data_IF_950232735260
#
_entry.id   IF_950232735260
#
_cell.length_a   1.000
_cell.length_b   1.000
_cell.length_c   1.000
_cell.angle_alpha   90.00
_cell.angle_beta   90.00
_cell.angle_gamma   90.00
#
_symmetry.space_group_name_H-M   'P 1'
#
loop_
_entity.id
_entity.type
_entity.pdbx_description
1 polymer ?
#
# COMPACT_ATOMS: atom_id res chain seq x y z
N UNK A 1 18.24 16.10 2.58
CA UNK A 1 16.95 16.35 1.97
C UNK A 1 16.35 16.33 0.97
N UNK A 2 16.90 17.47 0.27
CA UNK A 2 16.37 17.56 -1.57
C UNK A 2 17.21 16.05 -2.40
N UNK A 3 18.48 15.86 -2.22
CA UNK A 3 19.19 14.32 -2.56
C UNK A 3 18.09 13.70 -2.68
N UNK A 4 17.94 13.35 -1.53
CA UNK A 4 16.51 12.55 -0.88
C UNK A 4 15.37 12.36 -1.62
N UNK A 5 14.48 13.78 -1.69
CA UNK A 5 13.66 13.61 -1.93
C UNK A 5 13.71 13.37 -4.30
N UNK A 6 14.94 13.80 -4.47
CA UNK A 6 15.13 13.48 -6.02
C UNK A 6 15.52 12.28 -6.30
N UNK A 7 16.22 11.92 -5.19
CA UNK A 7 16.76 10.05 -5.62
C UNK A 7 14.87 9.24 -5.38
N UNK A 8 14.20 9.80 -4.49
CA UNK A 8 12.51 8.96 -4.51
C UNK A 8 11.89 9.14 -5.88
N UNK A 9 12.04 10.64 -6.24
CA UNK A 9 11.19 10.68 -7.66
C UNK A 9 12.08 9.72 -8.83
N UNK A 10 13.19 9.12 -8.95
CA UNK A 10 13.53 8.70 -10.10
C UNK A 10 13.26 6.98 -9.68
N UNK A 11 12.48 6.80 -8.42
CA UNK A 11 11.73 5.02 -7.96
C UNK A 11 10.55 5.28 -9.02
N UNK A 12 10.12 4.07 -9.47
CA UNK A 12 8.29 4.02 -10.00
C UNK A 12 7.50 4.47 -9.22
N UNK A 13 6.69 4.79 -8.86
CA UNK A 13 5.43 4.96 -7.99
C UNK A 13 4.57 3.77 -7.94
N UNK A 14 4.78 2.71 -8.98
CA UNK A 14 3.87 1.47 -9.19
C UNK A 14 3.99 0.81 -8.16
N UNK A 15 3.35 -0.28 -7.27
CA UNK A 15 3.05 -0.76 -5.99
C UNK A 15 4.43 -1.92 -6.46
N UNK A 16 4.53 -2.77 -7.28
CA UNK A 16 5.23 -3.50 -7.91
C UNK A 16 6.72 -2.99 -7.25
N UNK A 17 7.09 -1.60 -8.24
CA UNK A 17 8.41 -0.95 -7.92
C UNK A 17 8.64 -0.84 -6.75
N UNK A 18 8.16 -0.04 -5.61
CA UNK A 18 7.84 0.16 -4.07
C UNK A 18 8.07 -1.28 -3.39
N UNK A 19 7.51 -2.32 -3.65
CA UNK A 19 7.77 -3.71 -3.22
C UNK A 19 9.01 -3.87 -2.93
N UNK A 20 9.56 -4.03 -4.61
CA UNK A 20 11.31 -4.53 -4.74
C UNK A 20 12.03 -3.88 -4.40
N UNK A 21 11.76 -2.17 -4.42
CA UNK A 21 12.76 -1.45 -3.91
C UNK A 21 13.56 -1.63 -2.11
N UNK A 22 15.07 -1.27 -2.40
CA UNK A 22 15.73 -1.17 -1.28
C UNK A 22 14.82 0.10 -0.20
N UNK A 23 14.70 -0.58 1.26
CA UNK A 23 13.68 0.45 1.87
C UNK A 23 14.58 1.51 2.32
N UNK A 24 14.54 2.78 1.97
CA UNK A 24 15.38 3.81 2.13
C UNK A 24 14.75 4.66 3.40
N UNK A 25 15.03 6.05 3.71
CA UNK A 25 14.63 6.53 4.56
C UNK A 25 15.54 7.69 4.75
N UNK A 26 15.03 8.95 5.04
CA UNK A 26 15.19 10.26 5.84
C UNK A 26 15.25 10.36 7.07
N UNK A 27 16.03 10.44 8.21
CA UNK A 27 15.61 10.57 9.22
C UNK A 27 15.24 12.26 9.41
N UNK A 28 14.27 13.02 10.05
CA UNK A 28 14.02 14.52 9.82
C UNK A 28 13.88 15.12 11.20
N UNK A 29 14.65 14.17 12.15
CA UNK A 29 15.30 14.94 13.34
C UNK A 29 14.15 15.50 14.12
N UNK A 30 12.87 15.04 14.01
CA UNK A 30 11.13 15.44 14.41
C UNK A 30 11.06 13.99 15.60
N UNK A 31 10.57 14.23 16.39
CA UNK A 31 9.52 13.06 16.93
C UNK A 31 8.17 13.74 17.09
N UNK A 32 6.99 12.92 17.23
CA UNK A 32 5.92 12.97 17.35
C UNK A 32 5.23 12.44 18.72
N UNK A 33 4.32 13.08 19.59
CA UNK A 33 3.91 12.04 20.88
C UNK A 33 3.22 10.49 20.11
N UNK A 34 2.83 9.56 21.27
CA UNK A 34 2.81 8.41 20.61
C UNK A 34 0.91 9.40 20.96
N UNK A 35 -0.20 8.94 20.49
CA UNK A 35 -1.33 9.13 20.54
C UNK A 35 -2.23 8.57 21.90
N UNK A 36 -1.54 7.43 21.91
CA UNK A 36 -2.24 6.65 23.21
C UNK A 36 -1.60 6.04 24.11
N UNK A 37 0.37 6.06 24.02
CA UNK A 37 0.80 6.06 25.22
C UNK A 37 1.61 7.12 25.53
N UNK A 38 1.48 6.98 26.98
CA UNK A 38 1.71 8.18 27.30
C UNK A 38 3.47 8.55 27.75
N UNK A 39 4.19 9.63 27.19
CA UNK A 39 5.68 9.50 27.58
C UNK A 39 6.15 9.03 26.26
N UNK A 40 5.45 8.31 25.30
CA UNK A 40 6.04 7.72 24.10
C UNK A 40 6.35 8.99 23.06
N UNK A 41 7.43 8.75 22.89
CA UNK A 41 7.81 10.05 21.27
C UNK A 41 8.51 9.32 20.62
N UNK A 42 7.91 9.02 18.96
CA UNK A 42 8.36 8.26 17.99
C UNK A 42 8.97 8.93 17.08
N UNK A 43 9.99 8.51 16.34
CA UNK A 43 10.70 9.43 15.35
C UNK A 43 10.28 9.45 13.96
N UNK A 44 10.02 10.48 13.35
CA UNK A 44 9.38 10.84 11.93
C UNK A 44 10.56 10.79 10.77
N UNK A 45 10.14 9.73 10.33
CA UNK A 45 11.16 9.64 8.74
C UNK A 45 10.29 9.74 7.53
N UNK A 46 10.99 10.28 6.66
CA UNK A 46 10.11 10.53 5.27
C UNK A 46 11.00 8.76 4.41
N UNK A 47 10.27 8.00 4.09
CA UNK A 47 10.76 6.51 3.48
C UNK A 47 10.04 6.68 1.85
N UNK A 48 10.85 5.53 1.40
CA UNK A 48 10.34 5.83 -0.45
C UNK A 48 9.40 4.86 -0.48
N UNK A 49 9.01 3.89 0.47
CA UNK A 49 8.09 2.83 0.32
C UNK A 49 6.38 3.75 0.65
N UNK A 50 6.45 4.50 1.56
CA UNK A 50 4.90 5.54 1.65
C UNK A 50 4.32 5.81 0.96
N UNK A 51 3.58 5.00 0.48
CA UNK A 51 2.53 5.11 -0.80
C UNK A 51 1.91 6.90 0.23
N UNK A 52 1.10 7.70 -1.30
CA UNK A 52 0.87 8.93 -1.19
C UNK A 52 -0.51 8.96 -1.13
N UNK A 53 -0.91 7.83 -1.76
CA UNK A 53 -2.17 7.61 -2.73
C UNK A 53 -3.12 7.41 -1.11
N UNK A 54 -2.04 6.38 -0.20
CA UNK A 54 -2.95 5.89 1.19
C UNK A 54 -3.50 6.68 2.43
N UNK A 55 -4.42 6.72 1.83
CA UNK A 55 -4.71 7.92 3.28
C UNK A 55 -4.47 9.40 3.17
N UNK A 56 -3.46 9.75 4.11
CA UNK A 56 -2.67 10.68 3.93
C UNK A 56 -1.25 11.25 3.64
N UNK A 57 -0.66 9.68 3.36
CA UNK A 57 0.56 10.08 2.72
C UNK A 57 1.37 9.89 4.27
N UNK A 58 0.78 9.85 5.50
CA UNK A 58 1.76 9.30 6.22
C UNK A 58 1.11 7.89 7.01
N UNK A 59 2.41 7.29 7.71
CA UNK A 59 1.56 5.95 8.43
C UNK A 59 2.27 5.94 9.39
N UNK A 60 1.29 4.96 10.83
CA UNK A 60 2.17 4.59 11.40
C UNK A 60 3.12 3.34 11.34
N UNK A 61 4.18 3.74 11.57
CA UNK A 61 5.42 2.20 11.40
C UNK A 61 4.70 0.98 12.25
N UNK A 62 4.71 -0.36 11.67
CA UNK A 62 4.28 -1.46 12.87
C UNK A 62 5.17 -2.57 12.43
N UNK A 63 6.43 -2.26 12.69
CA UNK A 63 7.40 -2.74 12.20
C UNK A 63 7.33 -4.41 12.79
N UNK A 64 6.84 -5.12 14.06
CA UNK A 64 6.81 -6.52 14.45
C UNK A 64 5.83 -6.92 13.36
N UNK A 65 4.90 -6.44 12.60
CA UNK A 65 3.96 -6.56 12.15
C UNK A 65 3.86 -6.41 10.50
N UNK A 66 4.31 -5.81 9.94
CA UNK A 66 4.55 -5.56 8.90
C UNK A 66 6.02 -5.75 8.38
N UNK A 67 6.17 -6.54 7.02
CA UNK A 67 7.66 -6.91 6.85
C UNK A 67 8.22 -5.98 6.31
N UNK A 68 7.72 -5.19 5.79
CA UNK A 68 8.39 -3.81 5.00
C UNK A 68 8.59 -2.66 6.24
N UNK A 69 8.06 -2.28 7.25
CA UNK A 69 8.54 -1.77 8.70
C UNK A 69 9.51 -2.37 9.09
N UNK A 70 9.26 -3.36 9.25
CA UNK A 70 10.54 -4.34 10.21
C UNK A 70 11.91 -4.32 9.08
N UNK A 71 11.60 -4.41 7.71
CA UNK A 71 13.12 -4.38 6.92
C UNK A 71 13.48 -2.60 7.44
N UNK A 72 13.01 -2.04 7.56
CA UNK A 72 13.27 -0.59 7.73
C UNK A 72 13.43 -0.47 8.74
N UNK A 73 13.29 -0.67 9.97
CA UNK A 73 13.15 -0.82 11.35
C UNK A 73 15.11 -1.50 11.41
N UNK A 74 14.86 -2.70 10.75
CA UNK A 74 15.93 -2.77 10.91
C UNK A 74 17.38 -2.27 10.06
N UNK A 75 17.44 -2.07 8.99
CA UNK A 75 18.16 -1.17 8.17
C UNK A 75 18.36 0.42 9.02
N UNK A 76 17.73 0.91 9.96
CA UNK A 76 17.92 2.22 10.61
C UNK A 76 17.71 1.81 11.91
N UNK A 77 18.11 0.80 12.38
CA UNK A 77 18.16 0.49 13.81
C UNK A 77 17.53 1.16 15.17
N UNK A 78 16.14 0.62 14.43
CA UNK A 78 15.01 1.10 15.26
C UNK A 78 14.49 0.16 15.82
N UNK A 79 13.97 0.24 17.46
CA UNK A 79 13.03 -0.52 17.84
C UNK A 79 11.53 -1.06 17.48
N UNK A 80 11.95 -2.44 17.68
CA UNK A 80 10.88 -3.58 17.40
C UNK A 80 10.29 -3.75 18.43
N UNK A 81 8.89 -3.41 18.70
CA UNK A 81 8.01 -3.93 19.79
C UNK A 81 7.04 -4.65 19.50
N UNK A 82 7.15 -6.29 19.30
CA UNK A 82 5.98 -6.91 19.36
C UNK A 82 5.01 -6.81 20.17
N UNK A 83 3.29 -6.63 19.45
CA UNK A 83 1.89 -6.26 20.51
C UNK A 83 1.04 -7.54 19.85
N UNK A 84 1.24 -8.62 19.07
CA UNK A 84 0.49 -9.58 18.91
C UNK A 84 1.26 -11.14 19.38
N UNK A 85 1.34 -11.60 20.52
CA UNK A 85 1.76 -12.87 21.04
C UNK A 85 0.93 -14.21 19.96
N UNK A 86 1.19 -14.72 19.03
CA UNK A 86 0.84 -16.25 19.07
C UNK A 86 0.42 -16.99 20.09
N UNK A 87 -1.20 -17.76 19.53
CA UNK A 87 -1.28 -18.49 20.85
C UNK A 87 -0.57 -19.85 20.86
N UNK A 88 -0.50 -20.21 22.11
CA UNK A 88 0.38 -21.32 22.50
C UNK A 88 1.98 -20.79 22.27
N UNK A 89 2.54 -19.41 22.61
CA UNK A 89 3.43 -19.07 22.55
C UNK A 89 4.12 -18.21 24.12
N UNK A 90 5.02 -18.55 24.83
CA UNK A 90 5.87 -17.93 26.02
C UNK A 90 5.89 -16.61 25.50
N UNK A 91 5.28 -15.38 26.27
CA UNK A 91 5.33 -14.02 26.23
C UNK A 91 7.08 -13.99 26.36
N UNK A 92 7.39 -14.61 27.38
CA UNK A 92 8.53 -14.41 27.72
C UNK A 92 9.71 -14.88 26.81
N UNK A 93 10.68 -14.09 26.14
CA UNK A 93 11.24 -14.19 25.32
C UNK A 93 10.67 -14.21 23.52
N UNK A 94 9.32 -13.83 23.29
CA UNK A 94 9.16 -13.84 22.11
C UNK A 94 9.68 -12.39 21.22
N UNK A 95 10.27 -12.59 20.87
CA UNK A 95 11.31 -11.35 19.78
C UNK A 95 10.96 -11.27 18.40
N UNK A 96 10.66 -10.50 17.93
CA UNK A 96 10.77 -10.40 16.35
C UNK A 96 11.97 -9.87 15.72
N UNK A 97 12.91 -10.14 15.20
CA UNK A 97 14.21 -10.35 14.39
C UNK A 97 14.02 -10.08 12.73
N UNK A 98 13.83 -10.79 12.34
CA UNK A 98 13.85 -11.01 10.37
C UNK A 98 12.85 -11.28 9.74
N UNK A 99 11.62 -11.86 10.61
CA UNK A 99 10.60 -11.73 9.75
C UNK A 99 9.50 -11.59 11.06
N UNK A 100 8.42 -11.05 10.06
CA UNK A 100 7.73 -9.86 10.86
C UNK A 100 6.31 -11.42 10.87
N UNK A 101 5.75 -11.23 12.32
CA UNK A 101 4.76 -12.01 12.53
C UNK A 101 3.18 -11.23 12.48
N UNK A 102 2.66 -11.58 11.18
CA UNK A 102 0.99 -11.35 11.03
C UNK A 102 0.51 -12.69 10.43
N UNK A 103 0.34 -13.49 11.83
CA UNK A 103 -0.94 -14.19 11.86
C UNK A 103 -2.23 -13.88 13.37
N UNK A 104 -2.86 -14.22 13.43
CA UNK A 104 -3.87 -14.24 14.91
C UNK A 104 -2.77 -14.44 16.12
N UNK A 105 -3.45 -13.88 17.22
CA UNK A 105 -3.12 -14.29 18.71
C UNK A 105 -3.85 -13.14 19.68
N UNK A 106 -3.26 -13.12 20.38
CA UNK A 106 -3.52 -11.95 21.31
C UNK A 106 -2.63 -10.83 21.77
N UNK A 107 -3.23 -9.40 22.29
CA UNK A 107 -2.77 -8.45 22.75
C UNK A 107 -1.58 -9.01 23.88
N UNK A 108 -0.53 -8.40 23.67
CA UNK A 108 0.46 -8.05 24.49
C UNK A 108 1.43 -6.76 24.26
N UNK A 109 2.45 -6.48 25.38
CA UNK A 109 2.96 -5.15 25.34
C UNK A 109 2.19 -4.24 25.45
N UNK A 110 0.74 -4.44 25.15
CA UNK A 110 -0.34 -3.11 25.17
C UNK A 110 -0.97 -2.49 25.88
N UNK A 111 -0.06 -2.83 27.32
CA UNK A 111 -0.88 -2.22 28.65
C UNK A 111 -2.28 -2.85 28.58
N UNK A 112 -3.37 -1.84 28.87
CA UNK A 112 -4.97 -2.39 29.29
C UNK A 112 -5.74 -3.16 28.27
N UNK A 113 -5.12 -3.36 26.94
CA UNK A 113 -5.32 -4.03 26.28
C UNK A 113 -4.57 -5.72 25.78
N UNK A 114 -4.03 -6.19 26.95
CA UNK A 114 -3.42 -7.17 26.74
C UNK A 114 -4.47 -8.10 27.09
N UNK A 115 -4.24 -9.81 26.15
CA UNK A 115 -5.05 -10.48 26.40
C UNK A 115 -6.20 -10.59 25.12
N UNK A 116 -6.31 -9.03 24.90
CA UNK A 116 -7.55 -9.28 23.77
C UNK A 116 -7.31 -9.56 22.17
N UNK A 117 -8.22 -10.09 21.40
CA UNK A 117 -7.75 -10.73 20.52
C UNK A 117 -7.79 -9.30 19.35
N UNK A 118 -6.97 -9.43 18.35
CA UNK A 118 -6.51 -8.26 17.55
C UNK A 118 -7.28 -7.81 16.77
N UNK A 119 -8.59 -8.54 16.58
CA UNK A 119 -10.33 -7.36 15.75
C UNK A 119 -10.65 -7.03 17.04
N UNK A 120 -11.02 -7.10 18.34
CA UNK A 120 -10.87 -6.63 19.32
C UNK A 120 -10.21 -5.39 19.65
N UNK A 121 -8.64 -5.60 19.53
CA UNK A 121 -7.91 -4.65 19.95
C UNK A 121 -7.91 -3.47 19.01
N UNK A 122 -8.32 -3.26 17.72
CA UNK A 122 -8.21 -2.74 16.75
C UNK A 122 -9.34 -2.06 16.84
N UNK A 123 -10.61 -2.35 17.02
CA UNK A 123 -12.14 -1.71 17.32
C UNK A 123 -11.46 -0.50 18.60
N UNK A 124 -11.09 -1.14 19.62
CA UNK A 124 -10.86 -0.75 21.03
C UNK A 124 -9.78 0.45 20.68
N UNK A 125 -9.18 0.27 20.43
CA UNK A 125 -7.55 1.28 19.72
C UNK A 125 -8.51 2.63 19.07
N UNK A 126 -9.22 1.89 17.76
CA UNK A 126 -10.27 3.35 16.79
C UNK A 126 -10.80 4.37 18.06
N UNK A 127 -11.77 3.53 18.80
CA UNK A 127 -12.82 3.96 19.41
C UNK A 127 -11.90 4.92 20.68
N UNK A 128 -10.62 4.39 21.21
CA UNK A 128 -9.72 5.85 21.70
C UNK A 128 -9.87 6.44 21.43
N UNK A 129 -8.92 6.64 20.14
CA UNK A 129 -8.66 7.35 18.94
C UNK A 129 -9.77 8.38 18.95
N UNK A 130 -10.93 8.00 18.40
CA UNK A 130 -12.48 8.63 18.47
C UNK A 130 -12.55 9.64 19.37
N UNK A 131 -12.49 9.06 21.01
CA UNK A 131 -13.05 9.68 22.14
C UNK A 131 -12.06 10.59 22.27
N UNK A 132 -10.78 10.66 22.14
CA UNK A 132 -9.51 11.62 22.31
C UNK A 132 -9.86 12.89 21.07
N UNK A 133 -10.41 12.67 20.55
CA UNK A 133 -10.65 13.21 18.86
C UNK A 133 -9.22 13.67 18.47
N UNK A 134 -8.46 12.32 18.56
CA UNK A 134 -7.00 12.12 18.24
C UNK A 134 -7.07 11.41 16.98
N UNK A 135 -8.30 11.09 15.85
CA UNK A 135 -8.61 10.45 15.25
C UNK A 135 -10.02 10.07 14.89
N UNK A 136 -10.10 9.40 13.18
CA UNK A 136 -11.37 9.12 13.19
C UNK A 136 -11.26 7.37 11.98
N UNK A 137 -12.32 6.46 12.71
CA UNK A 137 -12.08 5.15 11.96
C UNK A 137 -12.44 5.53 10.14
N UNK A 138 -11.85 4.69 9.71
CA UNK A 138 -12.09 5.07 8.34
C UNK A 138 -11.99 3.54 7.64
N UNK A 139 -13.17 3.42 6.63
CA UNK A 139 -13.04 2.19 5.64
C UNK A 139 -12.26 2.54 4.29
N UNK A 140 -11.61 1.52 3.97
CA UNK A 140 -10.63 1.94 2.82
C UNK A 140 -10.94 0.64 2.12
N UNK A 141 -11.52 0.96 0.77
CA UNK A 141 -11.88 -0.34 0.09
C UNK A 141 -10.69 -0.25 -0.97
N UNK A 142 -9.82 -1.80 -0.68
CA UNK A 142 -9.07 -2.40 -1.97
C UNK A 142 -9.54 -2.83 -3.29
N UNK A 143 -10.33 -1.98 -3.84
CA UNK A 143 -10.88 -1.92 -4.95
C UNK A 143 -10.03 -1.05 -5.82
N UNK A 144 -9.81 -1.60 -7.03
CA UNK A 144 -8.84 -1.00 -7.80
C UNK A 144 -9.88 -0.32 -9.20
N UNK A 145 -9.72 0.55 -9.45
CA UNK A 145 -10.41 1.61 -11.02
C UNK A 145 -10.26 0.02 -11.99
N UNK A 146 -11.78 -0.49 -12.22
CA UNK A 146 -11.73 -0.96 -13.21
C UNK A 146 -12.46 -0.53 -14.65
N UNK A 147 -11.13 -0.65 -15.56
CA UNK A 147 -11.31 0.03 -16.78
C UNK A 147 -12.22 -0.97 -17.63
N UNK A 148 -13.70 -0.31 -18.14
CA UNK A 148 -14.76 -0.64 -18.27
C UNK A 148 -14.38 -0.80 -20.24
N UNK A 149 -13.52 -0.05 -20.85
CA UNK A 149 -12.78 -0.22 -22.34
C UNK A 149 -11.74 -1.65 -21.91
N UNK A 150 -11.51 -2.59 -23.13
CA UNK A 150 -10.78 -3.26 -23.10
C UNK A 150 -9.95 -3.29 -24.29
N UNK A 151 -8.97 -3.04 -24.44
CA UNK A 151 -8.21 -3.25 -25.87
C UNK A 151 -7.28 -4.54 -26.49
N UNK A 152 -8.63 -5.13 -26.28
CA UNK A 152 -8.64 -6.79 -26.77
C UNK A 152 -9.15 -7.06 -28.06
N UNK A 153 -9.16 -8.29 -28.36
CA UNK A 153 -9.61 -9.07 -29.60
C UNK A 153 -11.56 -9.03 -28.91
N UNK A 154 -11.57 -9.38 -27.56
CA UNK A 154 -12.52 -9.43 -26.78
C UNK A 154 -13.05 -8.02 -26.04
N UNK A 155 -13.99 -8.02 -25.44
CA UNK A 155 -14.93 -6.92 -24.40
C UNK A 155 -15.12 -6.11 -24.89
N UNK A 156 -15.51 -5.13 -24.00
CA UNK A 156 -15.91 -3.47 -24.68
C UNK A 156 -15.38 -2.57 -25.34
N UNK A 157 -14.13 -2.09 -25.89
CA UNK A 157 -13.57 -1.11 -26.55
C UNK A 157 -14.27 -0.02 -26.63
N UNK A 158 -13.49 1.09 -26.31
CA UNK A 158 -14.28 2.66 -26.66
C UNK A 158 -14.28 2.70 -28.15
N UNK A 159 -15.45 2.68 -29.39
CA UNK A 159 -14.77 3.08 -30.85
C UNK A 159 -14.15 4.50 -30.62
N UNK A 160 -12.73 4.72 -30.96
CA UNK A 160 -12.36 5.82 -30.80
C UNK A 160 -10.85 5.76 -32.14
N UNK A 161 -10.87 6.79 -32.77
CA UNK A 161 -9.70 6.93 -33.63
C UNK A 161 -8.27 7.62 -32.96
N UNK A 162 -7.39 7.40 -33.08
CA UNK A 162 -6.44 8.58 -32.74
C UNK A 162 -6.05 9.31 -33.89
N UNK A 163 -5.75 10.57 -34.11
CA UNK A 163 -5.59 11.21 -34.89
C UNK A 163 -4.70 11.84 -34.46
N UNK A 164 -3.29 12.76 -35.35
CA UNK A 164 -2.46 13.14 -35.13
C UNK A 164 -2.61 14.81 -34.95
N UNK A 165 -3.90 15.03 -35.05
CA UNK A 165 -4.17 16.62 -35.22
C UNK A 165 -5.26 16.93 -34.34
N UNK A 166 -6.15 15.93 -34.11
CA UNK A 166 -7.16 16.13 -33.26
C UNK A 166 -7.07 15.43 -32.16
N UNK A 167 -5.96 14.45 -31.70
CA UNK A 167 -6.29 13.55 -30.67
C UNK A 167 -7.39 12.45 -30.62
N UNK A 168 -7.68 12.04 -29.89
CA UNK A 168 -8.84 10.92 -29.53
C UNK A 168 -10.36 11.59 -30.49
N UNK A 169 -10.97 10.71 -31.55
CA UNK A 169 -12.37 11.29 -31.96
C UNK A 169 -12.82 9.79 -32.18
N UNK A 170 -14.28 10.19 -31.41
CA UNK A 170 -14.97 9.32 -31.73
C UNK A 170 -15.28 8.38 -32.73
N UNK A 171 -15.43 7.38 -32.98
CA UNK A 171 -16.00 6.56 -34.41
C UNK A 171 -17.74 7.23 -34.60
N UNK A 172 -18.10 8.06 -36.32
CA UNK A 172 -19.03 8.36 -36.28
C UNK A 172 -19.96 7.21 -35.93
N UNK A 173 -21.11 7.72 -35.26
CA UNK A 173 -22.27 6.55 -35.14
C UNK A 173 -22.76 5.36 -36.67
N UNK A 174 -22.59 6.62 -37.38
CA UNK A 174 -23.10 5.69 -38.89
C UNK A 174 -22.17 4.36 -39.61
N UNK A 175 -20.96 4.56 -38.78
CA UNK A 175 -20.25 3.52 -39.26
C UNK A 175 -19.77 2.37 -38.16
N UNK A 176 -20.32 2.52 -37.51
CA UNK A 176 -20.84 1.49 -36.10
C UNK A 176 -22.16 0.31 -36.27
N UNK A 177 -21.63 -1.04 -36.30
CA UNK A 177 -20.49 -1.10 -35.21
C UNK A 177 -19.26 -1.24 -36.36
N UNK A 178 -18.08 -1.12 -35.25
CA UNK A 178 -16.46 -1.51 -35.56
C UNK A 178 -16.29 -3.30 -36.18
N UNK A 179 -16.49 -3.65 -36.87
CA UNK A 179 -16.05 -5.05 -37.12
C UNK A 179 -14.29 -4.96 -37.16
N UNK A 180 -14.36 -6.31 -36.90
CA UNK A 180 -12.76 -6.73 -36.24
C UNK A 180 -12.90 -7.56 -37.09
N UNK A 181 -11.13 -7.43 -37.57
CA UNK A 181 -10.78 -8.59 -38.46
C UNK A 181 -10.89 -9.87 -37.95
N UNK A 182 -11.02 -10.80 -38.91
CA UNK A 182 -11.43 -12.49 -39.16
C UNK A 182 -10.17 -13.14 -38.96
N UNK A 183 -9.02 -12.86 -39.53
CA UNK A 183 -7.51 -13.06 -40.14
C UNK A 183 -6.27 -12.78 -38.46
N UNK A 184 -7.23 -12.84 -37.45
CA UNK A 184 -5.87 -12.58 -36.76
C UNK A 184 -5.48 -13.74 -35.60
N UNK A 185 -3.83 -13.56 -35.78
CA UNK A 185 -3.51 -14.67 -35.21
C UNK A 185 -3.24 -14.61 -33.47
N UNK A 186 -3.93 -15.18 -33.24
CA UNK A 186 -4.53 -15.39 -31.15
C UNK A 186 -3.21 -16.05 -30.82
N UNK A 187 -1.44 -17.02 -31.34
CA UNK A 187 -1.16 -17.53 -31.19
C UNK A 187 0.44 -16.43 -30.45
N UNK A 188 0.34 -15.26 -31.59
CA UNK A 188 0.86 -14.11 -31.03
C UNK A 188 1.13 -13.62 -29.54
N UNK A 189 2.77 -13.23 -28.69
CA UNK A 189 2.73 -12.60 -27.82
C UNK A 189 1.85 -11.19 -27.32
N UNK A 190 1.11 -11.13 -26.89
CA UNK A 190 0.63 -9.47 -26.44
C UNK A 190 -0.96 -8.93 -26.87
N UNK A 191 -1.36 -8.35 -27.26
CA UNK A 191 -2.62 -7.90 -27.90
C UNK A 191 -2.69 -7.88 -29.60
N UNK A 192 -3.61 -9.45 -30.16
CA UNK A 192 -3.31 -9.79 -30.97
C UNK A 192 -3.68 -8.38 -32.32
N UNK A 193 -4.53 -7.82 -31.52
CA UNK A 193 -4.59 -6.54 -32.63
C UNK A 193 -4.03 -5.70 -32.82
N UNK A 194 -2.97 -5.39 -32.09
CA UNK A 194 -1.46 -4.46 -31.92
C UNK A 194 -1.08 -4.89 -33.63
N UNK A 195 -0.67 -6.08 -33.27
CA UNK A 195 0.03 -6.78 -34.34
C UNK A 195 -0.46 -7.02 -35.79
N UNK A 196 -2.33 -7.08 -35.92
CA UNK A 196 -2.64 -6.66 -37.55
C UNK A 196 -2.29 -5.60 -38.47
N UNK A 197 -2.08 -5.55 -39.14
CA UNK A 197 -1.51 -4.22 -40.62
C UNK A 197 -2.68 -3.78 -40.81
#
# INVERSE_FOLDING_TARGET
RQAFLAECAKLGTSEAAVETAEKKGFDTGLTVQHPLVADCRLPVYIANFVLMEYGTGAIFGCPAHDQRDLDFANAYGLGVIPVVLPDDTDAAGFEITDTAYTGPGKLFNSGPWDGMDVEEGKRTAIAALEAAGSGTGQTTYRLRDWGVSRQRYWGCPIPVIHCDSCGLVPVPEANLPVELPEDIDFEAPGNPLSNHP
#
